data_IF_665766517856
#
_entry.id   IF_665766517856
#
_cell.length_a   1.000
_cell.length_b   1.000
_cell.length_c   1.000
_cell.angle_alpha   90.00
_cell.angle_beta   90.00
_cell.angle_gamma   90.00
#
_symmetry.space_group_name_H-M   'P 1'
#
loop_
_entity.id
_entity.type
_entity.pdbx_description
1 polymer ?
#
# COMPACT_ATOMS: atom_id res chain seq x y z
N UNK A 1 6.12 -29.10 8.96
CA UNK A 1 5.06 -30.43 9.56
C UNK A 1 5.09 -29.57 11.28
N UNK A 2 3.68 -29.33 12.05
CA UNK A 2 3.50 -28.92 13.01
C UNK A 2 2.99 -29.64 14.36
N UNK A 3 3.30 -29.08 15.71
CA UNK A 3 3.07 -30.18 16.89
C UNK A 3 1.85 -30.92 16.40
N UNK A 4 1.02 -30.34 16.12
CA UNK A 4 -0.35 -31.54 16.18
C UNK A 4 -0.19 -32.49 15.27
N UNK A 5 0.05 -32.36 14.12
CA UNK A 5 0.29 -33.64 13.22
C UNK A 5 1.69 -34.48 13.33
N UNK A 6 2.20 -33.87 14.41
CA UNK A 6 3.68 -34.73 14.49
C UNK A 6 3.66 -35.39 15.48
N UNK A 7 2.26 -35.25 16.86
CA UNK A 7 1.82 -35.77 17.72
C UNK A 7 0.94 -37.16 17.20
N UNK A 8 0.28 -36.65 16.22
CA UNK A 8 -1.27 -37.26 15.77
C UNK A 8 0.33 -38.87 14.94
N UNK A 9 1.00 -38.67 14.22
CA UNK A 9 1.71 -39.61 14.23
C UNK A 9 2.62 -40.45 15.07
N UNK A 10 3.38 -40.05 16.22
CA UNK A 10 3.81 -40.36 17.39
C UNK A 10 3.26 -41.11 18.11
N UNK A 11 1.58 -40.71 18.54
CA UNK A 11 1.16 -41.31 19.54
C UNK A 11 0.74 -43.07 19.03
N UNK A 12 1.19 -43.30 17.51
CA UNK A 12 0.09 -44.84 17.75
C UNK A 12 1.63 -45.37 17.70
N UNK A 13 2.78 -45.34 18.07
CA UNK A 13 4.14 -46.52 17.96
C UNK A 13 4.88 -45.99 19.55
N UNK A 14 4.54 -45.02 20.27
CA UNK A 14 5.31 -44.59 21.60
C UNK A 14 4.15 -43.65 22.23
N UNK A 15 4.33 -44.43 23.71
CA UNK A 15 3.73 -43.82 24.71
C UNK A 15 4.72 -43.36 25.99
N UNK A 16 4.41 -41.93 26.27
CA UNK A 16 5.05 -42.14 27.99
C UNK A 16 4.54 -40.33 28.66
N UNK A 17 4.59 -40.37 29.96
CA UNK A 17 3.88 -39.04 30.44
C UNK A 17 4.53 -37.68 29.94
N UNK A 18 3.56 -36.81 29.45
CA UNK A 18 4.33 -35.85 28.58
C UNK A 18 4.38 -35.67 27.12
N UNK A 19 4.12 -36.59 26.90
CA UNK A 19 4.40 -36.89 24.75
C UNK A 19 4.18 -35.30 24.37
N UNK A 20 2.72 -35.26 24.56
CA UNK A 20 2.33 -33.92 23.61
C UNK A 20 3.14 -32.60 23.97
N UNK A 21 3.67 -32.34 25.59
CA UNK A 21 4.50 -31.70 25.83
C UNK A 21 5.89 -31.60 25.11
N UNK A 22 6.36 -32.52 24.86
CA UNK A 22 7.52 -32.72 24.38
C UNK A 22 7.61 -32.59 23.30
N UNK A 23 6.86 -33.20 22.25
CA UNK A 23 6.64 -32.98 20.70
C UNK A 23 6.44 -31.70 20.59
N UNK A 24 5.38 -30.30 21.34
CA UNK A 24 5.77 -29.56 21.12
C UNK A 24 6.51 -28.94 21.27
N UNK A 25 7.65 -28.71 22.57
CA UNK A 25 8.76 -28.31 22.79
C UNK A 25 10.00 -28.64 21.49
N UNK A 26 10.05 -30.03 21.10
CA UNK A 26 10.81 -30.14 19.91
C UNK A 26 10.35 -29.14 18.43
N UNK A 27 9.18 -29.58 18.23
CA UNK A 27 8.67 -28.19 17.21
C UNK A 27 9.08 -27.04 17.59
N UNK A 28 9.15 -26.41 18.74
CA UNK A 28 9.37 -25.00 19.11
C UNK A 28 11.03 -24.74 18.85
N UNK A 29 11.72 -25.43 19.39
CA UNK A 29 13.65 -25.96 19.21
C UNK A 29 13.87 -25.79 17.92
N UNK A 30 13.04 -26.32 16.86
CA UNK A 30 13.32 -26.95 15.58
C UNK A 30 13.53 -25.88 14.31
N UNK A 31 14.78 -25.28 14.42
CA UNK A 31 15.72 -24.26 13.50
C UNK A 31 14.93 -24.36 12.21
N UNK A 32 14.54 -24.79 11.38
CA UNK A 32 13.95 -25.48 10.25
C UNK A 32 12.67 -25.29 9.99
N UNK A 33 11.63 -26.07 10.92
CA UNK A 33 10.64 -25.92 10.96
C UNK A 33 10.21 -24.08 12.04
N UNK A 34 10.65 -23.56 12.02
CA UNK A 34 10.22 -21.86 12.69
C UNK A 34 10.71 -20.85 11.40
N UNK A 35 11.77 -21.34 10.64
CA UNK A 35 12.00 -20.62 9.68
C UNK A 35 10.99 -20.70 8.48
N UNK A 36 10.37 -21.93 8.47
CA UNK A 36 9.26 -22.45 7.27
C UNK A 36 8.08 -22.09 7.95
N UNK A 37 7.48 -21.92 8.85
CA UNK A 37 6.83 -21.89 9.56
C UNK A 37 5.71 -20.53 9.07
N UNK A 38 4.75 -20.49 8.57
CA UNK A 38 3.51 -19.56 8.36
C UNK A 38 3.44 -18.49 9.38
N UNK A 39 4.49 -17.80 9.90
CA UNK A 39 3.50 -16.55 10.72
C UNK A 39 2.65 -16.02 10.33
N UNK A 40 1.38 -16.40 11.19
CA UNK A 40 0.60 -15.35 11.48
C UNK A 40 0.32 -14.62 11.77
N UNK A 41 1.07 -13.08 11.63
CA UNK A 41 1.35 -11.64 12.02
C UNK A 41 -0.05 -11.50 11.95
N UNK A 42 -1.43 -11.17 13.09
CA UNK A 42 -2.28 -10.31 13.25
C UNK A 42 -2.04 -8.79 12.95
N UNK A 43 -0.91 -8.32 12.62
CA UNK A 43 -0.32 -6.84 12.99
C UNK A 43 -1.68 -5.91 11.97
N UNK A 44 -2.71 -6.43 12.31
CA UNK A 44 -3.69 -5.38 11.98
C UNK A 44 -3.63 -3.48 12.70
N UNK A 45 -2.87 -3.03 12.57
CA UNK A 45 -2.94 -1.73 12.65
C UNK A 45 -4.68 -1.43 12.39
N UNK A 46 -5.27 -1.06 13.52
CA UNK A 46 -6.26 -0.45 13.67
C UNK A 46 -6.77 0.46 12.46
N UNK A 47 -7.64 0.38 11.42
CA UNK A 47 -8.48 1.18 10.71
C UNK A 47 -8.88 2.28 11.20
N UNK A 48 -7.82 3.43 11.22
CA UNK A 48 -8.27 5.03 11.49
C UNK A 48 -9.35 5.77 10.62
N UNK A 49 -9.91 6.11 10.91
CA UNK A 49 -11.38 6.49 9.94
C UNK A 49 -9.88 7.92 9.65
N UNK A 50 -9.80 8.62 8.20
CA UNK A 50 -9.41 9.86 7.59
C UNK A 50 -10.70 10.43 7.98
N UNK A 51 -10.18 11.99 8.34
CA UNK A 51 -11.34 13.05 8.20
C UNK A 51 -11.75 13.09 6.98
N UNK A 52 -13.08 13.43 6.99
CA UNK A 52 -13.24 14.23 5.34
C UNK A 52 -13.37 15.49 5.19
N UNK A 53 -12.63 15.89 4.43
CA UNK A 53 -11.81 17.46 3.62
C UNK A 53 -13.93 18.52 3.81
N UNK A 54 -13.81 19.62 4.29
CA UNK A 54 -14.72 20.29 4.81
C UNK A 54 -15.02 21.04 3.23
N UNK A 55 -14.47 21.40 2.37
CA UNK A 55 -14.73 21.50 0.86
C UNK A 55 -15.01 21.02 -0.17
N UNK A 56 -14.90 20.65 -1.07
CA UNK A 56 -14.89 19.87 -2.37
C UNK A 56 -13.33 20.29 -2.76
N UNK A 57 -12.97 19.49 -3.02
CA UNK A 57 -11.59 19.26 -4.00
C UNK A 57 -10.53 19.56 -3.19
N UNK A 58 -10.21 19.62 -1.81
CA UNK A 58 -9.43 20.02 -0.92
C UNK A 58 -8.36 18.49 -1.01
N UNK A 59 -9.09 17.25 -1.43
CA UNK A 59 -8.24 16.26 -0.94
C UNK A 59 -8.97 15.38 -2.31
N UNK A 60 -7.92 15.20 -2.94
CA UNK A 60 -8.45 14.13 -4.28
C UNK A 60 -7.26 12.89 -4.14
N UNK A 61 -8.10 12.20 -4.38
CA UNK A 61 -7.11 10.60 -4.31
C UNK A 61 -6.95 10.31 -5.16
N UNK A 62 -6.08 9.86 -5.70
CA UNK A 62 -5.56 9.47 -7.22
C UNK A 62 -5.01 8.04 -6.92
N UNK A 63 -5.26 6.90 -8.38
CA UNK A 63 -4.95 5.96 -8.59
C UNK A 63 -5.25 5.45 -9.45
N UNK A 64 -3.67 4.50 -9.90
CA UNK A 64 -3.70 4.34 -11.26
C UNK A 64 -3.37 2.53 -11.99
N UNK A 65 -4.31 2.59 -12.66
CA UNK A 65 -4.75 0.96 -13.10
C UNK A 65 -4.23 0.57 -14.31
N UNK A 66 -3.36 0.07 -13.98
CA UNK A 66 -2.86 -1.36 -15.29
C UNK A 66 -1.50 -1.84 -14.66
N UNK A 67 -0.60 -2.00 -16.06
CA UNK A 67 -0.95 -1.76 -17.90
C UNK A 67 -2.13 -2.74 -17.68
N UNK A 68 -3.35 -2.68 -18.62
CA UNK A 68 -4.05 -3.25 -19.09
C UNK A 68 -3.49 -4.09 -20.04
N UNK A 69 -3.56 -5.69 -20.79
CA UNK A 69 -3.97 -6.15 -22.03
C UNK A 69 -4.81 -7.10 -21.84
N UNK A 70 -5.11 -6.84 -23.18
CA UNK A 70 -4.79 -6.28 -24.43
C UNK A 70 -5.17 -5.19 -24.29
N UNK A 71 -4.64 -3.81 -25.20
CA UNK A 71 -4.63 -2.41 -24.40
C UNK A 71 -6.23 -1.96 -26.19
N UNK A 72 -6.40 -1.21 -25.11
CA UNK A 72 -7.68 -0.32 -26.38
C UNK A 72 -6.88 0.10 -28.36
N UNK A 73 -7.75 0.26 -28.93
CA UNK A 73 -7.53 0.35 -30.35
C UNK A 73 -6.53 1.79 -30.28
N UNK A 74 -7.14 2.64 -29.62
CA UNK A 74 -5.97 3.68 -29.07
C UNK A 74 -5.01 3.73 -28.53
N UNK A 75 -4.58 2.55 -27.89
CA UNK A 75 -2.99 2.18 -27.52
C UNK A 75 -3.21 2.49 -25.86
N UNK A 76 -4.18 2.52 -25.11
CA UNK A 76 -4.33 3.21 -24.06
C UNK A 76 -3.97 1.52 -23.27
N UNK A 77 -3.55 2.05 -21.76
CA UNK A 77 -2.94 0.57 -21.27
C UNK A 77 -3.00 0.46 -19.59
N UNK A 78 -2.83 2.05 -19.34
CA UNK A 78 -3.55 2.53 -18.01
C UNK A 78 -4.80 3.93 -17.78
N UNK A 79 -5.31 3.58 -16.66
CA UNK A 79 -6.16 4.71 -16.11
C UNK A 79 -5.74 4.87 -14.68
N UNK A 80 -5.90 6.50 -15.16
CA UNK A 80 -5.60 7.18 -13.78
C UNK A 80 -7.30 7.58 -13.47
N UNK A 81 -7.27 7.31 -12.34
CA UNK A 81 -8.57 7.27 -11.31
C UNK A 81 -8.52 8.67 -10.26
N UNK A 82 -9.25 9.69 -10.65
CA UNK A 82 -9.26 10.99 -9.52
C UNK A 82 -10.37 10.64 -8.99
N UNK A 83 -10.79 10.81 -7.82
CA UNK A 83 -12.00 10.90 -6.79
C UNK A 83 -11.90 12.21 -5.87
N UNK A 84 -12.51 13.28 -5.62
CA UNK A 84 -12.38 13.94 -4.85
C UNK A 84 -13.19 13.37 -3.64
N UNK A 85 -12.81 13.53 -2.23
CA UNK A 85 -12.37 12.73 -1.02
C UNK A 85 -14.31 13.57 -0.22
N UNK A 86 -14.36 14.52 -0.61
CA UNK A 86 -15.13 15.71 0.06
C UNK A 86 -17.22 15.02 -1.16
N UNK A 87 -16.61 15.09 -2.15
CA UNK A 87 -18.00 15.16 -2.90
C UNK A 87 -18.04 13.64 -3.88
N UNK A 88 -17.25 12.86 -3.48
CA UNK A 88 -17.24 11.64 -3.97
C UNK A 88 -17.09 12.04 -5.42
N UNK A 89 -16.88 13.15 -6.10
CA UNK A 89 -17.07 12.80 -7.75
C UNK A 89 -15.43 12.01 -8.35
N UNK A 90 -15.95 11.76 -9.35
CA UNK A 90 -14.61 10.80 -10.00
C UNK A 90 -14.45 10.91 -11.20
N UNK A 91 -13.02 11.13 -12.07
CA UNK A 91 -12.73 11.61 -13.28
C UNK A 91 -12.07 10.54 -13.17
N UNK A 92 -11.82 9.89 -14.61
CA UNK A 92 -11.22 8.58 -15.11
C UNK A 92 -9.73 9.10 -16.37
N UNK A 93 -8.87 9.19 -16.89
CA UNK A 93 -8.16 9.67 -17.71
C UNK A 93 -7.50 8.44 -18.18
N UNK A 94 -7.52 8.41 -19.55
CA UNK A 94 -6.78 7.13 -20.21
C UNK A 94 -5.69 7.55 -20.97
N UNK A 95 -4.17 6.44 -20.32
CA UNK A 95 -3.13 6.70 -20.39
C UNK A 95 -2.50 5.64 -21.23
N UNK A 96 -1.81 5.58 -22.85
CA UNK A 96 -0.95 5.65 -23.31
C UNK A 96 0.53 5.00 -22.30
N UNK A 97 0.98 5.89 -21.75
CA UNK A 97 2.71 5.39 -20.61
C UNK A 97 2.29 6.26 -20.03
N UNK A 98 3.21 5.90 -18.93
CA UNK A 98 2.97 7.00 -17.30
C UNK A 98 3.91 8.09 -17.32
N UNK A 99 4.66 8.36 -18.51
CA UNK A 99 5.71 9.48 -18.63
C UNK A 99 5.41 10.83 -18.10
N UNK A 100 6.11 11.83 -18.40
CA UNK A 100 5.75 13.16 -17.70
C UNK A 100 4.26 13.49 -19.16
N UNK A 101 4.28 13.18 -19.81
CA UNK A 101 2.79 12.82 -20.50
C UNK A 101 1.44 13.18 -19.79
N UNK A 102 1.56 12.65 -18.78
CA UNK A 102 0.41 12.06 -17.72
C UNK A 102 -0.07 13.31 -17.40
N UNK A 103 1.06 14.46 -17.12
CA UNK A 103 0.82 15.86 -16.60
C UNK A 103 -0.14 16.74 -17.45
N UNK A 104 0.23 16.88 -18.62
CA UNK A 104 -0.31 17.48 -19.90
C UNK A 104 -1.64 17.12 -20.16
N UNK A 105 -2.03 15.23 -19.57
CA UNK A 105 -3.50 15.25 -19.77
C UNK A 105 -4.32 15.61 -19.06
N UNK A 106 -3.47 15.64 -17.32
CA UNK A 106 -4.04 16.18 -16.36
C UNK A 106 -4.67 17.94 -16.33
N UNK A 107 -3.70 18.48 -17.18
CA UNK A 107 -4.17 19.31 -17.65
C UNK A 107 -5.37 19.99 -18.34
N UNK A 108 -5.27 19.24 -19.18
CA UNK A 108 -7.05 19.08 -19.95
C UNK A 108 -8.00 18.53 -19.33
N UNK A 109 -7.86 17.78 -18.09
CA UNK A 109 -9.22 16.77 -17.89
C UNK A 109 -10.36 17.76 -16.94
N UNK A 110 -11.37 17.20 -16.65
CA UNK A 110 -12.16 18.46 -15.69
C UNK A 110 -11.84 18.70 -14.62
N UNK A 111 -10.90 17.75 -14.01
CA UNK A 111 -10.33 18.37 -12.72
C UNK A 111 -9.41 19.66 -12.52
N UNK A 112 -8.83 20.07 -14.06
CA UNK A 112 -7.87 21.21 -13.93
C UNK A 112 -8.49 22.21 -14.07
N UNK A 113 -10.02 22.19 -14.83
CA UNK A 113 -11.02 23.03 -14.45
C UNK A 113 -11.59 24.02 -13.28
N UNK A 114 -11.56 22.76 -12.17
CA UNK A 114 -12.00 23.00 -11.12
C UNK A 114 -10.74 22.58 -9.48
N UNK A 115 -9.82 22.39 -9.91
CA UNK A 115 -8.98 22.28 -9.06
C UNK A 115 -7.73 23.07 -9.58
N UNK A 116 -6.60 23.86 -8.68
CA UNK A 116 -5.47 24.39 -9.22
C UNK A 116 -4.81 23.02 -9.42
N UNK A 117 -4.03 22.85 -10.71
CA UNK A 117 -3.10 22.12 -10.97
C UNK A 117 -2.04 21.92 -10.33
N UNK A 118 -1.24 22.93 -9.58
CA UNK A 118 -0.36 23.15 -8.45
C UNK A 118 -0.51 21.59 -7.04
N UNK A 119 -1.69 22.02 -6.77
CA UNK A 119 -2.53 21.13 -5.56
C UNK A 119 -2.14 19.52 -6.41
N UNK A 120 -2.68 19.44 -7.39
CA UNK A 120 -2.64 18.11 -8.18
C UNK A 120 -0.99 17.26 -8.48
N UNK A 121 -0.18 18.44 -8.56
CA UNK A 121 1.32 18.48 -8.61
C UNK A 121 1.97 17.87 -7.80
N UNK A 122 1.57 18.95 -6.36
CA UNK A 122 1.78 18.19 -4.74
C UNK A 122 2.02 17.00 -4.61
N UNK A 123 0.41 16.12 -4.67
CA UNK A 123 0.02 14.95 -4.56
C UNK A 123 1.09 14.04 -5.16
N UNK A 124 1.08 14.25 -6.67
CA UNK A 124 1.89 13.67 -7.61
C UNK A 124 3.06 13.39 -7.38
N UNK A 125 3.85 14.66 -6.80
CA UNK A 125 5.45 14.52 -6.28
C UNK A 125 5.15 14.16 -4.96
N UNK A 126 4.25 13.74 -4.28
CA UNK A 126 4.47 13.58 -2.71
C UNK A 126 4.31 11.44 -2.69
N UNK A 127 3.30 11.11 -4.00
CA UNK A 127 3.12 9.50 -4.12
C UNK A 127 3.75 9.16 -5.14
N UNK A 128 4.80 9.55 -5.85
CA UNK A 128 6.44 9.32 -6.77
C UNK A 128 7.57 8.91 -5.43
N UNK A 129 7.30 9.66 -4.38
CA UNK A 129 8.03 9.13 -3.39
C UNK A 129 7.75 8.20 -2.38
N UNK A 130 6.86 6.79 -2.74
CA UNK A 130 7.04 5.87 -2.57
C UNK A 130 7.32 4.66 -3.29
N UNK A 131 7.48 4.93 -4.35
CA UNK A 131 8.05 4.17 -5.60
C UNK A 131 9.59 3.59 -5.47
N UNK A 132 10.35 4.68 -5.23
CA UNK A 132 11.80 4.69 -4.96
C UNK A 132 12.51 5.92 -4.22
N UNK A 133 13.42 5.55 -3.02
CA UNK A 133 14.48 6.41 -2.68
C UNK A 133 15.36 6.93 -3.16
N UNK A 134 15.11 8.33 -3.27
CA UNK A 134 16.08 9.49 -3.94
C UNK A 134 16.36 10.17 -2.73
N UNK A 135 18.06 10.14 -1.93
CA UNK A 135 18.25 10.56 -0.19
C UNK A 135 19.07 11.70 -0.93
N UNK A 136 19.52 12.35 -1.66
CA UNK A 136 20.16 13.31 -2.11
C UNK A 136 19.61 14.52 -2.00
N UNK A 137 18.31 15.16 -2.17
CA UNK A 137 17.68 16.48 -2.53
C UNK A 137 16.79 17.28 -1.32
N UNK A 138 16.92 16.58 -0.39
CA UNK A 138 15.86 17.13 0.54
C UNK A 138 17.06 17.46 1.18
N UNK A 139 18.51 18.19 1.02
CA UNK A 139 19.29 18.80 1.99
C UNK A 139 18.95 20.29 1.43
N UNK A 140 18.29 20.65 0.75
CA UNK A 140 18.43 22.49 0.56
C UNK A 140 17.16 23.39 0.02
N UNK A 141 16.34 22.91 0.39
CA UNK A 141 15.32 23.87 -0.01
C UNK A 141 13.74 23.87 1.58
N UNK A 142 14.28 24.09 2.42
CA UNK A 142 13.10 24.48 3.11
C UNK A 142 11.91 25.29 3.07
N UNK A 143 10.86 24.69 3.44
CA UNK A 143 9.69 25.37 3.61
C UNK A 143 8.60 23.89 4.47
N UNK A 144 8.49 24.49 5.14
CA UNK A 144 7.41 23.25 5.58
C UNK A 144 6.24 22.50 5.15
N UNK A 145 7.23 21.01 5.32
CA UNK A 145 5.41 20.43 4.88
C UNK A 145 4.94 19.52 6.07
N UNK A 146 3.67 19.95 6.21
CA UNK A 146 3.39 18.95 7.28
C UNK A 146 2.63 17.88 7.09
N UNK A 147 3.92 17.08 7.57
CA UNK A 147 4.25 15.36 7.63
C UNK A 147 2.92 15.29 8.39
N UNK A 148 2.18 15.05 8.96
CA UNK A 148 1.42 14.03 9.92
C UNK A 148 2.16 12.94 10.48
N UNK A 149 3.44 13.75 11.25
CA UNK A 149 4.08 12.92 11.97
C UNK A 149 3.07 12.18 13.14
N UNK A 150 3.01 11.03 13.00
CA UNK A 150 2.56 10.31 14.13
C UNK A 150 4.07 9.87 15.20
N UNK A 151 4.11 10.82 16.22
CA UNK A 151 4.94 11.08 17.36
C UNK A 151 5.45 9.09 17.37
N UNK A 152 6.40 9.07 17.25
CA UNK A 152 7.02 7.77 18.42
C UNK A 152 8.11 8.93 19.26
N UNK A 153 8.20 8.72 20.25
CA UNK A 153 9.01 8.86 21.27
C UNK A 153 8.38 8.26 22.82
N UNK A 154 9.18 8.06 23.81
CA UNK A 154 10.38 7.24 23.18
C UNK A 154 9.99 5.61 23.20
#
# INVERSE_FOLDING_TARGET
MGPKKTLERIKYSFFWEGLRANVKKFCESCKECQLTRSVRIKDRSPITPVARPELPFQVVNMDLIGPIDPPSSKRHKYILCLVDQHTRWGEAVLLTSLSAKVLRMLEQSAVSRIVDIDILMQIWKNRVKQINFVLEWVRWVGSEIILAKGKLEP
#
